data_IF_883282845446
#
_entry.id   IF_883282845446
#
_cell.length_a   1.000
_cell.length_b   1.000
_cell.length_c   1.000
_cell.angle_alpha   90.00
_cell.angle_beta   90.00
_cell.angle_gamma   90.00
#
_symmetry.space_group_name_H-M   'P 1'
#
loop_
_entity.id
_entity.type
_entity.pdbx_description
1 polymer ?
#
# COMPACT_ATOMS: atom_id res chain seq x y z
N UNK A 1 -47.90 -25.12 -7.41
CA UNK A 1 -47.71 -24.19 -6.99
C UNK A 1 -45.81 -24.42 -6.79
N UNK A 2 -44.99 -25.04 -6.91
CA UNK A 2 -43.89 -25.07 -6.18
C UNK A 2 -42.83 -24.46 -7.99
N UNK A 3 -43.14 -23.98 -8.68
CA UNK A 3 -42.51 -23.59 -9.69
C UNK A 3 -42.33 -21.95 -9.38
N UNK A 4 -42.74 -21.48 -8.84
CA UNK A 4 -42.54 -19.75 -8.67
C UNK A 4 -41.49 -19.39 -7.74
N UNK A 5 -41.70 -20.24 -7.16
CA UNK A 5 -40.24 -20.05 -5.98
C UNK A 5 -38.86 -19.66 -6.22
N UNK A 6 -38.27 -21.02 -6.96
CA UNK A 6 -36.45 -20.98 -7.82
C UNK A 6 -36.86 -19.87 -8.84
N UNK A 7 -37.58 -19.29 -9.52
CA UNK A 7 -37.27 -18.25 -10.50
C UNK A 7 -37.03 -17.09 -10.04
N UNK A 8 -37.63 -17.06 -8.71
CA UNK A 8 -37.46 -15.83 -7.96
C UNK A 8 -36.11 -15.35 -7.30
N UNK A 9 -35.21 -16.36 -6.77
CA UNK A 9 -33.93 -16.62 -6.71
C UNK A 9 -33.14 -16.62 -7.43
N UNK A 10 -33.11 -17.54 -8.61
CA UNK A 10 -32.53 -16.99 -9.79
C UNK A 10 -32.15 -15.95 -10.46
N UNK A 11 -33.39 -14.98 -10.68
CA UNK A 11 -33.38 -13.40 -10.54
C UNK A 11 -32.89 -12.72 -9.84
N UNK A 12 -32.39 -12.98 -8.85
CA UNK A 12 -31.90 -12.03 -7.84
C UNK A 12 -30.63 -12.04 -7.90
N UNK A 13 -29.36 -13.21 -8.05
CA UNK A 13 -28.15 -13.08 -8.42
C UNK A 13 -28.09 -12.66 -9.62
N UNK A 14 -28.38 -12.82 -10.68
CA UNK A 14 -28.28 -12.49 -11.79
C UNK A 14 -28.36 -10.79 -12.41
N UNK A 15 -29.03 -9.84 -11.32
CA UNK A 15 -29.06 -8.19 -11.12
C UNK A 15 -28.07 -7.93 -10.59
N UNK A 16 -27.61 -8.85 -9.33
CA UNK A 16 -26.24 -8.20 -8.67
C UNK A 16 -25.25 -7.84 -9.74
N UNK A 17 -25.12 -9.80 -10.42
CA UNK A 17 -23.98 -9.34 -11.77
C UNK A 17 -23.96 -8.03 -12.42
N UNK A 18 -25.12 -7.74 -13.26
CA UNK A 18 -25.27 -6.96 -14.01
C UNK A 18 -25.37 -4.92 -13.28
N UNK A 19 -25.96 -5.33 -12.43
CA UNK A 19 -25.14 -3.82 -11.30
C UNK A 19 -23.55 -3.29 -11.38
N UNK A 20 -22.79 -4.46 -11.16
CA UNK A 20 -21.58 -4.59 -11.17
C UNK A 20 -20.95 -4.27 -12.72
N UNK A 21 -21.34 -4.93 -13.85
CA UNK A 21 -21.08 -4.02 -14.91
C UNK A 21 -21.23 -2.97 -15.87
N UNK A 22 -22.76 -2.42 -15.16
CA UNK A 22 -22.91 -1.11 -15.47
C UNK A 22 -22.05 -0.10 -14.15
N UNK A 23 -21.73 -0.41 -12.97
CA UNK A 23 -20.61 0.60 -12.68
C UNK A 23 -19.23 0.44 -12.78
N UNK A 24 -18.68 -0.62 -13.17
CA UNK A 24 -17.00 -0.89 -13.88
C UNK A 24 -17.31 -0.22 -15.45
N UNK A 25 -19.18 0.09 -16.11
CA UNK A 25 -19.27 0.61 -17.02
C UNK A 25 -18.98 2.07 -17.55
N UNK A 26 -18.88 3.04 -15.95
CA UNK A 26 -19.25 4.33 -15.91
C UNK A 26 -17.62 4.86 -15.99
N UNK A 27 -16.62 4.15 -15.03
CA UNK A 27 -15.17 4.42 -15.20
C UNK A 27 -14.26 3.02 -15.55
N UNK A 28 -14.26 2.65 -16.67
CA UNK A 28 -13.13 1.41 -16.83
C UNK A 28 -12.57 2.12 -17.33
N UNK A 29 -11.76 3.20 -17.23
CA UNK A 29 -10.02 3.90 -17.64
C UNK A 29 -9.71 3.88 -16.07
N UNK A 30 -10.56 4.30 -15.27
CA UNK A 30 -9.58 4.49 -13.80
C UNK A 30 -9.82 3.17 -13.02
N UNK A 31 -10.90 2.47 -12.98
CA UNK A 31 -10.48 0.80 -12.80
C UNK A 31 -9.11 0.15 -13.69
N UNK A 32 -9.13 0.40 -14.84
CA UNK A 32 -8.11 -0.11 -15.43
C UNK A 32 -6.67 0.50 -15.08
N UNK A 33 -6.45 1.72 -15.14
CA UNK A 33 -5.41 2.15 -14.58
C UNK A 33 -5.17 1.81 -12.95
N UNK A 34 -6.00 1.68 -12.23
CA UNK A 34 -5.60 0.98 -11.03
C UNK A 34 -5.35 -0.16 -11.04
N UNK A 35 -6.07 -0.88 -11.71
CA UNK A 35 -5.71 -2.70 -11.64
C UNK A 35 -4.20 -2.42 -12.21
N UNK A 36 -3.83 -1.91 -13.28
CA UNK A 36 -2.41 -2.09 -13.95
C UNK A 36 -1.91 -1.74 -12.78
N UNK A 37 -1.74 -0.56 -11.96
CA UNK A 37 -0.35 -0.20 -11.13
C UNK A 37 -0.91 -0.95 -10.06
N UNK A 38 -1.94 -1.92 -9.50
CA UNK A 38 -1.47 -2.97 -9.07
C UNK A 38 -0.89 -3.88 -9.14
N UNK A 39 -0.98 -4.20 -10.39
CA UNK A 39 -0.58 -5.89 -10.96
C UNK A 39 0.82 -5.07 -11.04
N UNK A 40 1.21 -3.89 -11.94
CA UNK A 40 2.53 -3.86 -11.98
C UNK A 40 3.37 -3.45 -10.32
N UNK A 41 3.18 -3.35 -9.05
CA UNK A 41 3.56 -3.24 -8.04
C UNK A 41 3.31 -4.46 -7.09
N UNK A 42 2.63 -5.65 -7.80
CA UNK A 42 2.76 -6.75 -6.98
C UNK A 42 3.79 -7.88 -8.15
N UNK A 43 3.92 -7.74 -9.56
CA UNK A 43 4.94 -8.26 -10.24
C UNK A 43 6.31 -7.61 -10.17
N UNK A 44 6.52 -6.17 -9.18
CA UNK A 44 7.84 -5.95 -8.91
C UNK A 44 8.86 -6.92 -9.31
N UNK A 45 9.15 -8.17 -8.42
CA UNK A 45 9.95 -8.92 -8.45
C UNK A 45 10.68 -9.49 -10.00
N UNK A 46 9.36 -9.05 -10.73
CA UNK A 46 9.67 -9.48 -12.30
C UNK A 46 9.95 -8.63 -13.07
N UNK A 47 8.89 -7.70 -12.87
CA UNK A 47 9.30 -5.97 -13.31
C UNK A 47 10.61 -5.05 -13.61
N UNK A 48 10.81 -5.17 -12.11
CA UNK A 48 11.89 -4.19 -11.51
C UNK A 48 13.29 -5.01 -12.25
N UNK A 49 14.55 -3.94 -13.15
CA UNK A 49 15.33 -4.34 -13.52
C UNK A 49 16.65 -4.40 -12.53
N UNK A 50 16.45 -4.22 -11.30
CA UNK A 50 17.47 -3.72 -10.12
C UNK A 50 16.64 -3.89 -8.74
N UNK A 51 17.87 -4.53 -8.08
CA UNK A 51 17.63 -4.18 -6.76
C UNK A 51 17.08 -2.78 -6.21
N UNK A 52 15.94 -2.52 -5.61
CA UNK A 52 15.28 -1.38 -4.87
C UNK A 52 16.27 -0.43 -3.87
N UNK A 53 17.29 -1.36 -3.29
CA UNK A 53 18.46 -1.25 -2.34
C UNK A 53 19.87 -0.67 -2.57
N UNK A 54 20.19 -1.22 -3.74
CA UNK A 54 21.56 -0.90 -4.14
C UNK A 54 21.71 0.12 -4.64
N UNK A 55 22.85 0.38 -4.50
CA UNK A 55 23.58 1.96 -4.46
C UNK A 55 24.79 1.67 -5.36
N UNK A 56 25.04 1.64 -6.66
CA UNK A 56 26.29 1.01 -7.24
C UNK A 56 27.10 1.99 -7.59
N UNK A 57 26.91 3.62 -7.76
CA UNK A 57 27.83 4.43 -7.51
C UNK A 57 27.10 6.11 -7.15
N UNK A 58 27.54 5.90 -5.93
CA UNK A 58 26.76 7.54 -5.52
C UNK A 58 27.15 8.85 -6.07
N UNK A 59 28.15 8.59 -6.87
CA UNK A 59 29.02 9.88 -6.84
C UNK A 59 28.94 9.81 -8.89
N UNK A 60 28.62 8.87 -9.54
CA UNK A 60 28.33 9.00 -10.90
C UNK A 60 27.21 8.66 -11.15
N UNK A 61 26.24 7.95 -10.56
CA UNK A 61 25.29 7.40 -10.52
C UNK A 61 24.44 8.45 -10.26
N UNK A 62 24.22 9.16 -9.70
CA UNK A 62 23.58 10.28 -8.90
C UNK A 62 22.73 11.13 -9.51
N UNK A 63 21.38 11.30 -9.64
CA UNK A 63 20.50 12.20 -10.49
C UNK A 63 20.37 11.96 -11.73
N UNK A 64 20.70 11.01 -12.45
CA UNK A 64 21.09 9.98 -14.06
C UNK A 64 19.04 10.92 -14.38
N UNK A 65 18.97 11.71 -15.51
CA UNK A 65 18.11 11.60 -15.92
C UNK A 65 17.44 10.23 -16.95
N UNK A 66 16.03 9.99 -16.68
CA UNK A 66 15.44 9.42 -17.16
C UNK A 66 15.85 8.77 -19.16
N UNK A 67 15.80 7.51 -19.36
CA UNK A 67 16.60 7.06 -20.10
C UNK A 67 18.17 7.05 -20.00
N UNK A 68 18.90 7.18 -19.27
CA UNK A 68 20.22 7.61 -18.94
C UNK A 68 20.73 5.66 -19.62
N UNK A 69 21.85 5.38 -19.97
CA UNK A 69 22.67 4.26 -20.02
C UNK A 69 24.23 4.36 -19.89
N UNK A 70 24.55 3.45 -18.80
CA UNK A 70 25.59 4.09 -17.72
C UNK A 70 26.58 2.48 -18.21
N UNK A 71 27.81 2.55 -18.52
CA UNK A 71 28.70 1.44 -18.10
C UNK A 71 29.15 0.82 -16.63
N UNK A 72 28.59 -0.38 -16.12
CA UNK A 72 28.43 -0.69 -15.24
C UNK A 72 29.98 -1.77 -14.73
N UNK A 73 30.99 -0.82 -14.04
CA UNK A 73 32.79 -1.67 -14.02
C UNK A 73 32.55 -2.30 -12.66
N UNK A 74 32.11 -3.46 -12.40
CA UNK A 74 32.57 -4.40 -11.41
C UNK A 74 34.10 -4.21 -10.99
N UNK A 75 34.65 -4.22 -9.61
CA UNK A 75 35.43 -3.90 -9.18
C UNK A 75 35.94 -5.35 -8.26
N UNK A 76 37.13 -5.87 -8.02
CA UNK A 76 38.16 -6.75 -7.79
C UNK A 76 37.99 -7.04 -6.14
N UNK A 77 37.70 -6.02 -5.45
CA UNK A 77 37.42 -5.57 -4.08
C UNK A 77 35.99 -5.38 -3.67
N UNK A 78 34.99 -5.67 -4.83
CA UNK A 78 33.65 -5.40 -4.66
C UNK A 78 33.16 -4.41 -4.76
N UNK A 79 31.39 -4.21 -5.41
CA UNK A 79 31.12 -2.85 -5.52
C UNK A 79 31.06 -2.56 -6.78
N UNK A 80 30.51 -1.51 -7.63
CA UNK A 80 30.54 -1.28 -8.97
C UNK A 80 30.90 0.54 -8.59
N UNK A 81 31.40 0.51 -9.95
CA UNK A 81 31.84 1.79 -10.24
C UNK A 81 30.95 2.06 -11.40
N UNK A 82 29.94 3.44 -12.22
CA UNK A 82 29.34 3.54 -13.19
C UNK A 82 30.62 4.67 -13.91
N UNK A 83 30.31 4.27 -15.16
CA UNK A 83 30.81 5.60 -16.47
C UNK A 83 30.25 5.53 -17.58
N UNK A 84 30.24 7.05 -18.13
CA UNK A 84 29.60 7.70 -19.20
C UNK A 84 29.94 7.22 -20.15
N UNK A 85 31.15 7.41 -20.33
CA UNK A 85 32.44 6.15 -21.32
C UNK A 85 33.59 5.59 -20.79
N UNK A 86 33.86 4.24 -21.42
CA UNK A 86 34.90 3.28 -21.11
C UNK A 86 35.50 3.36 -22.37
N UNK A 87 36.95 2.89 -22.52
CA UNK A 87 38.15 3.09 -23.26
C UNK A 87 39.05 2.24 -23.03
N UNK A 88 39.68 0.92 -23.59
CA UNK A 88 40.20 0.07 -23.21
C UNK A 88 41.45 0.59 -23.37
N UNK A 89 42.70 0.57 -22.34
CA UNK A 89 44.12 0.33 -22.47
C UNK A 89 44.95 -0.67 -22.68
N UNK A 90 46.00 -0.65 -23.10
CA UNK A 90 47.11 -1.97 -22.97
C UNK A 90 47.05 -2.36 -21.41
N UNK A 91 47.09 -1.60 -20.60
CA UNK A 91 47.20 -2.29 -19.11
C UNK A 91 45.67 -1.83 -18.25
N UNK A 92 44.51 -2.16 -18.53
CA UNK A 92 43.50 -1.69 -18.12
C UNK A 92 42.17 -0.90 -19.06
N UNK A 93 41.10 -0.27 -17.51
CA UNK A 93 40.26 0.24 -18.41
C UNK A 93 40.97 2.14 -17.94
N UNK A 94 40.56 2.87 -18.99
CA UNK A 94 40.41 4.39 -19.13
C UNK A 94 38.65 4.78 -18.95
N UNK A 95 37.92 4.89 -17.93
CA UNK A 95 37.06 5.41 -17.24
C UNK A 95 36.42 6.69 -17.64
N UNK A 96 35.60 7.50 -17.99
CA UNK A 96 34.60 8.79 -17.75
C UNK A 96 34.06 8.47 -16.97
N UNK A 97 34.00 9.29 -15.65
CA UNK A 97 33.30 9.27 -14.64
C UNK A 97 33.31 10.40 -13.89
N UNK A 98 31.80 11.09 -13.91
CA UNK A 98 31.83 12.35 -13.00
C UNK A 98 32.17 13.62 -13.62
N UNK A 99 32.28 13.51 -15.25
CA UNK A 99 33.04 14.79 -15.43
C UNK A 99 34.63 14.35 -15.54
N UNK A 100 35.40 13.50 -14.93
CA UNK A 100 36.77 13.18 -15.04
C UNK A 100 37.06 11.56 -14.98
N UNK A 101 38.43 11.91 -16.16
CA UNK A 101 39.03 10.15 -16.55
C UNK A 101 39.89 10.02 -15.41
N UNK A 102 39.22 8.67 -15.48
CA UNK A 102 40.13 7.87 -14.76
C UNK A 102 40.64 6.35 -14.99
N UNK A 103 41.68 5.92 -14.87
CA UNK A 103 42.32 4.68 -14.76
C UNK A 103 42.65 3.32 -14.02
N UNK A 104 41.60 2.57 -14.73
CA UNK A 104 41.58 1.72 -13.73
C UNK A 104 42.86 0.53 -13.94
N UNK A 105 43.27 -0.60 -12.91
CA UNK A 105 44.69 -1.68 -13.53
C UNK A 105 43.42 -3.13 -14.17
N UNK A 106 43.98 -3.38 -15.09
CA UNK A 106 43.07 -5.25 -15.31
C UNK A 106 42.85 -5.70 -14.13
N UNK A 107 43.35 -5.93 -13.05
CA UNK A 107 43.79 -6.71 -11.88
C UNK A 107 42.94 -5.91 -11.21
N UNK A 108 42.01 -4.37 -10.90
CA UNK A 108 40.91 -3.90 -10.65
C UNK A 108 39.66 -4.58 -11.03
N UNK A 109 39.28 -5.06 -12.24
CA UNK A 109 37.82 -4.89 -12.70
C UNK A 109 37.95 -6.34 -12.89
N UNK A 110 36.75 -6.61 -12.67
CA UNK A 110 36.19 -8.76 -12.87
C UNK A 110 35.41 -8.51 -13.84
N UNK A 111 34.52 -7.52 -14.69
CA UNK A 111 33.87 -7.99 -15.78
C UNK A 111 34.35 -7.06 -16.85
N UNK A 112 35.70 -7.33 -17.43
CA UNK A 112 36.66 -6.78 -18.40
C UNK A 112 36.27 -8.00 -19.50
N UNK A 113 36.02 -7.17 -20.72
CA UNK A 113 35.53 -7.88 -22.15
C UNK A 113 36.77 -7.50 -23.10
N UNK A 114 36.99 -8.32 -24.39
CA UNK A 114 38.16 -8.06 -25.28
C UNK A 114 37.37 -6.54 -26.01
N UNK A 115 36.00 -5.80 -25.52
CA UNK A 115 35.57 -4.86 -26.23
C UNK A 115 35.25 -3.96 -24.95
N UNK A 116 35.84 -4.08 -23.91
CA UNK A 116 35.61 -3.02 -22.80
C UNK A 116 34.81 -3.60 -21.47
N UNK A 117 33.85 -2.93 -21.36
CA UNK A 117 32.82 -3.62 -19.84
C UNK A 117 31.78 -4.07 -20.35
N UNK A 118 31.57 -5.62 -20.19
CA UNK A 118 30.07 -6.16 -20.38
C UNK A 118 28.69 -5.73 -19.59
N UNK A 119 28.96 -4.93 -18.62
CA UNK A 119 27.61 -4.89 -17.97
C UNK A 119 27.13 -3.67 -18.23
N UNK A 120 26.41 -2.86 -18.54
CA UNK A 120 25.27 -1.95 -18.79
C UNK A 120 24.65 -1.77 -18.11
N UNK A 121 24.12 -0.50 -17.36
CA UNK A 121 23.08 0.07 -16.43
C UNK A 121 22.27 1.14 -17.27
N UNK A 122 20.80 0.57 -17.16
CA UNK A 122 20.00 1.66 -18.17
C UNK A 122 19.17 2.06 -17.07
N UNK A 123 19.07 3.00 -16.48
CA UNK A 123 17.89 3.86 -15.68
C UNK A 123 16.61 4.50 -16.17
N UNK A 124 15.63 3.59 -16.77
CA UNK A 124 14.48 3.93 -17.30
C UNK A 124 13.43 4.80 -16.78
N UNK A 125 13.78 5.54 -15.60
CA UNK A 125 13.22 6.47 -14.96
C UNK A 125 14.03 7.47 -14.10
N UNK A 126 15.49 6.87 -14.37
CA UNK A 126 16.53 7.84 -14.18
C UNK A 126 17.05 6.89 -12.93
N UNK A 127 17.59 7.99 -11.95
CA UNK A 127 18.40 7.43 -10.58
C UNK A 127 18.23 8.63 -9.57
N UNK A 128 17.82 7.99 -8.50
CA UNK A 128 17.73 9.12 -7.36
C UNK A 128 19.01 9.51 -6.52
N UNK A 129 19.14 10.45 -5.57
CA UNK A 129 19.88 11.46 -5.25
C UNK A 129 21.14 10.01 -4.34
N UNK A 130 21.05 8.79 -4.34
CA UNK A 130 21.75 7.76 -3.99
C UNK A 130 22.47 6.69 -5.02
N UNK A 131 21.73 6.95 -6.19
CA UNK A 131 22.15 6.21 -7.45
C UNK A 131 20.97 5.06 -7.65
N UNK A 132 20.25 4.78 -6.91
CA UNK A 132 19.28 3.82 -7.12
C UNK A 132 18.23 4.18 -8.02
N UNK A 133 17.68 2.77 -8.96
CA UNK A 133 16.94 2.95 -9.85
C UNK A 133 15.37 3.50 -9.69
N UNK A 134 14.76 4.40 -10.06
CA UNK A 134 13.55 5.25 -9.81
C UNK A 134 12.42 4.02 -10.20
N UNK A 135 12.75 3.24 -11.21
CA UNK A 135 11.56 1.99 -11.48
C UNK A 135 11.61 0.75 -10.55
N UNK A 136 12.66 0.80 -10.14
CA UNK A 136 12.51 -0.66 -9.34
C UNK A 136 11.96 0.04 -8.07
N UNK A 137 12.27 0.91 -7.27
CA UNK A 137 11.95 1.89 -5.90
C UNK A 137 10.62 1.73 -6.11
N UNK A 138 9.70 2.85 -7.42
CA UNK A 138 8.70 2.79 -7.63
C UNK A 138 8.06 1.59 -7.43
N UNK A 139 8.29 0.89 -8.14
CA UNK A 139 7.79 -0.72 -8.08
C UNK A 139 7.47 -1.53 -6.41
N UNK A 140 8.24 -1.43 -6.09
CA UNK A 140 8.79 -1.73 -4.73
C UNK A 140 8.14 -0.97 -3.40
N UNK A 141 8.17 -0.35 -3.89
CA UNK A 141 7.72 0.88 -2.66
C UNK A 141 6.23 0.57 -2.86
N UNK A 142 5.77 0.74 -4.06
CA UNK A 142 4.54 0.93 -4.46
C UNK A 142 3.85 -0.47 -4.10
N UNK A 143 4.37 -1.47 -3.98
CA UNK A 143 3.87 -2.63 -2.93
C UNK A 143 4.03 -2.68 -1.59
N UNK A 144 5.19 -1.91 -1.31
CA UNK A 144 5.20 -2.37 0.57
C UNK A 144 3.86 -0.84 0.82
N UNK A 145 4.03 0.27 0.44
CA UNK A 145 2.68 1.43 0.75
C UNK A 145 1.41 0.91 0.70
N UNK A 146 0.90 -0.18 -0.32
CA UNK A 146 -0.43 -0.87 -0.67
C UNK A 146 -0.39 -1.52 0.69
N UNK A 147 0.60 -2.71 0.37
CA UNK A 147 0.75 -3.92 1.99
C UNK A 147 0.16 -3.10 3.31
N UNK A 148 1.05 -2.09 3.28
CA UNK A 148 0.34 -1.11 4.65
C UNK A 148 -1.04 -0.55 4.49
N UNK A 149 -1.12 -0.25 3.83
CA UNK A 149 -2.35 0.85 3.71
C UNK A 149 -3.23 -0.47 3.83
N UNK A 150 -3.26 -1.65 3.04
CA UNK A 150 -4.36 -2.84 3.09
C UNK A 150 -4.30 -3.57 4.11
N UNK A 151 -3.12 -3.85 5.25
CA UNK A 151 -3.17 -4.12 6.64
C UNK A 151 -3.91 -3.39 7.52
N UNK A 152 -3.62 -2.51 7.61
CA UNK A 152 -3.86 -1.32 8.53
C UNK A 152 -5.63 -1.26 8.60
N UNK A 153 -5.85 -0.92 7.25
CA UNK A 153 -7.24 -1.09 7.05
C UNK A 153 -8.12 -2.30 7.41
N UNK A 154 -7.59 -3.23 7.06
CA UNK A 154 -7.93 -5.00 7.79
C UNK A 154 -8.27 -4.86 9.18
N UNK A 155 -7.16 -4.17 10.07
CA UNK A 155 -6.79 -3.99 11.42
C UNK A 155 -8.06 -2.85 11.92
N UNK A 156 -7.98 -1.80 11.26
CA UNK A 156 -9.51 -0.71 10.75
C UNK A 156 -10.93 -0.87 11.24
N UNK A 157 -10.33 -1.61 10.17
CA UNK A 157 -12.07 -2.44 9.81
C UNK A 157 -12.92 -3.22 10.35
N UNK A 158 -11.59 -4.52 10.92
CA UNK A 158 -12.27 -5.29 12.27
C UNK A 158 -12.73 -4.67 13.16
N UNK A 159 -11.73 -3.75 13.95
CA UNK A 159 -11.96 -3.09 15.16
C UNK A 159 -13.50 -2.24 14.85
N UNK A 160 -13.48 -1.61 13.85
CA UNK A 160 -14.41 -0.89 13.93
C UNK A 160 -15.74 -1.45 13.76
N UNK A 161 -16.20 -2.59 13.11
CA UNK A 161 -16.87 -3.40 12.59
C UNK A 161 -17.40 -3.64 14.08
N UNK A 162 -16.57 -4.81 15.24
CA UNK A 162 -17.06 -4.83 16.21
C UNK A 162 -16.83 -4.30 17.06
N UNK A 163 -16.43 -2.77 17.52
CA UNK A 163 -16.74 -2.17 18.42
C UNK A 163 -18.17 -1.11 17.94
N UNK A 164 -18.52 -0.77 17.23
CA UNK A 164 -19.83 -0.40 16.68
C UNK A 164 -20.82 -1.40 16.76
N UNK A 165 -20.61 -2.69 16.19
CA UNK A 165 -21.76 -3.40 16.38
C UNK A 165 -22.13 -3.67 18.10
N UNK A 166 -21.28 -3.88 18.66
CA UNK A 166 -21.02 -4.03 19.98
C UNK A 166 -21.48 -2.60 20.76
N UNK A 167 -21.31 -1.51 20.33
CA UNK A 167 -22.72 -0.43 20.55
C UNK A 167 -23.57 -0.41 20.47
N UNK A 168 -24.14 -0.91 18.69
CA UNK A 168 -25.66 -1.07 18.46
C UNK A 168 -26.17 -2.39 19.40
N UNK A 169 -25.45 -3.15 19.63
CA UNK A 169 -26.38 -4.20 20.60
C UNK A 169 -26.51 -4.34 21.51
N UNK A 170 -25.35 -3.65 22.67
CA UNK A 170 -25.06 -3.74 23.91
C UNK A 170 -25.71 -3.08 24.76
N UNK A 171 -26.98 -2.57 24.46
CA UNK A 171 -27.93 -1.32 24.89
C UNK A 171 -27.62 -0.44 24.96
N UNK A 172 -27.90 0.40 25.66
CA UNK A 172 -27.86 2.16 26.28
C UNK A 172 -26.65 2.42 27.14
N UNK A 173 -26.47 1.80 27.93
CA UNK A 173 -25.44 2.01 28.85
C UNK A 173 -23.79 2.03 27.75
N UNK A 174 -23.96 0.54 27.26
CA UNK A 174 -22.33 0.36 26.45
C UNK A 174 -22.22 1.12 25.49
N UNK A 175 -23.40 1.79 24.64
CA UNK A 175 -23.28 2.26 23.45
C UNK A 175 -23.04 3.58 23.99
N UNK A 176 -23.70 4.21 25.13
CA UNK A 176 -22.85 5.55 25.35
C UNK A 176 -21.32 5.93 25.51
N UNK A 177 -20.88 4.42 26.60
CA UNK A 177 -19.70 4.55 27.15
C UNK A 177 -18.55 4.37 25.85
N UNK A 178 -18.81 3.62 24.45
CA UNK A 178 -18.07 2.94 23.76
C UNK A 178 -18.25 4.12 22.78
N UNK A 179 -19.50 4.77 22.43
CA UNK A 179 -19.33 6.22 21.70
C UNK A 179 -18.46 7.57 22.73
N UNK A 180 -18.21 7.49 23.89
CA UNK A 180 -17.65 8.88 24.39
C UNK A 180 -16.48 8.38 24.58
N UNK A 181 -16.00 7.28 24.29
CA UNK A 181 -14.45 6.64 24.15
C UNK A 181 -14.36 7.20 22.70
N UNK A 182 -14.70 7.03 21.54
CA UNK A 182 -14.92 7.09 20.28
C UNK A 182 -14.28 8.48 20.24
N UNK A 183 -15.64 9.77 21.01
CA UNK A 183 -15.92 10.99 20.72
C UNK A 183 -14.11 11.36 21.50
N UNK A 184 -13.75 11.08 22.37
CA UNK A 184 -12.48 11.40 23.18
C UNK A 184 -11.00 11.04 22.19
N UNK A 185 -11.22 10.36 21.94
CA UNK A 185 -9.92 10.21 20.98
C UNK A 185 -10.04 10.79 19.55
N UNK A 186 -11.08 10.98 18.81
CA UNK A 186 -11.19 11.89 17.97
C UNK A 186 -10.69 13.51 17.97
N UNK A 187 -11.06 13.78 19.67
CA UNK A 187 -10.47 15.01 19.84
C UNK A 187 -8.58 15.62 19.49
N UNK A 188 -7.95 14.33 19.93
CA UNK A 188 -6.74 14.51 19.77
C UNK A 188 -6.56 14.04 18.19
N UNK A 189 -5.71 15.58 17.46
CA UNK A 189 -5.16 15.65 16.25
C UNK A 189 -4.14 14.40 15.82
N UNK A 190 -4.99 13.23 15.02
CA UNK A 190 -4.43 12.07 14.78
C UNK A 190 -2.93 12.09 14.19
N UNK A 191 -2.47 13.17 13.37
CA UNK A 191 -0.83 13.32 13.25
C UNK A 191 -0.03 13.36 14.95
N UNK A 192 -0.62 14.43 15.81
CA UNK A 192 -0.12 13.90 17.09
C UNK A 192 0.60 12.55 17.89
N UNK A 193 -1.01 11.98 17.92
CA UNK A 193 -1.05 10.35 18.28
C UNK A 193 -0.07 9.86 17.60
N UNK A 194 0.15 9.79 15.78
CA UNK A 194 0.55 8.74 15.42
C UNK A 194 2.68 9.37 15.62
N UNK A 195 2.82 10.59 15.96
CA UNK A 195 4.07 11.21 15.91
C UNK A 195 4.58 10.43 17.76
N UNK A 196 3.99 10.66 18.49
CA UNK A 196 4.05 10.02 19.93
C UNK A 196 4.48 9.12 19.79
N UNK A 197 3.55 7.97 19.22
CA UNK A 197 2.91 6.64 18.98
C UNK A 197 4.77 6.25 18.60
N UNK A 198 5.37 6.90 17.28
CA UNK A 198 6.37 6.42 16.66
C UNK A 198 7.85 6.97 17.15
N UNK A 199 7.79 7.92 18.27
CA UNK A 199 8.61 8.23 18.65
C UNK A 199 9.09 7.35 19.89
N UNK A 200 7.80 6.28 20.58
CA UNK A 200 8.41 4.92 21.35
C UNK A 200 8.00 3.63 20.95
N UNK A 201 8.03 3.76 19.85
CA UNK A 201 8.06 1.97 19.03
C UNK A 201 8.88 1.79 17.81
N UNK A 202 9.62 0.61 17.75
CA UNK A 202 10.28 0.48 16.71
C UNK A 202 10.02 0.59 15.68
N UNK A 203 11.05 0.86 15.16
CA UNK A 203 11.27 1.61 13.54
C UNK A 203 10.97 0.33 12.36
N UNK A 204 9.43 0.23 11.73
CA UNK A 204 8.90 -0.61 11.05
C UNK A 204 7.80 -0.64 10.22
N UNK A 205 7.94 -1.59 8.96
CA UNK A 205 6.54 -1.45 8.20
C UNK A 205 5.76 -1.77 9.18
N UNK A 206 5.67 -3.36 10.35
CA UNK A 206 5.14 -3.41 10.75
C UNK A 206 4.05 -2.88 11.84
N UNK A 207 5.63 -2.01 12.50
CA UNK A 207 4.74 -0.72 13.52
C UNK A 207 4.15 0.57 13.06
N UNK A 208 4.47 0.38 11.67
CA UNK A 208 3.45 0.95 11.19
C UNK A 208 1.84 0.55 10.54
N UNK A 209 1.79 0.06 10.32
CA UNK A 209 0.35 -1.04 10.22
C UNK A 209 -0.28 -1.04 11.38
N UNK A 210 0.46 -1.64 12.89
CA UNK A 210 0.19 -1.45 13.99
C UNK A 210 -0.89 0.13 14.31
N UNK A 211 0.02 0.87 14.15
CA UNK A 211 -0.10 2.42 14.43
C UNK A 211 -1.43 2.97 13.37
N UNK A 212 -1.12 2.81 12.37
CA UNK A 212 -2.66 3.15 11.14
C UNK A 212 -3.74 2.45 11.82
N UNK A 213 -3.43 1.21 11.51
CA UNK A 213 -4.66 0.95 12.11
C UNK A 213 -5.49 0.73 13.27
N UNK A 214 -4.61 0.97 14.00
CA UNK A 214 -5.52 1.02 15.68
C UNK A 214 -5.75 2.75 15.66
N UNK A 215 -5.44 3.45 14.39
CA UNK A 215 -5.74 4.75 15.02
C UNK A 215 -7.37 4.90 13.71
N UNK A 216 -7.41 4.16 12.83
CA UNK A 216 -8.58 4.56 11.60
C UNK A 216 -9.80 4.12 12.16
N UNK A 217 -9.90 2.97 13.32
CA UNK A 217 -11.24 2.36 13.27
C UNK A 217 -12.46 3.15 14.37
N UNK A 218 -12.28 4.06 14.89
CA UNK A 218 -13.06 5.52 15.43
C UNK A 218 -14.26 5.56 14.34
N UNK A 219 -14.09 6.26 13.15
CA UNK A 219 -14.87 6.05 11.97
C UNK A 219 -15.90 5.58 11.54
N UNK A 220 -14.80 4.10 11.56
CA UNK A 220 -15.81 3.13 11.56
C UNK A 220 -16.92 2.23 12.09
N UNK A 221 -16.05 2.41 13.54
CA UNK A 221 -17.16 2.05 14.37
C UNK A 221 -18.65 2.68 14.40
N UNK A 222 -18.55 4.36 14.05
CA UNK A 222 -19.87 4.91 14.24
C UNK A 222 -20.55 5.01 12.86
N UNK A 223 -19.73 4.66 11.66
CA UNK A 223 -20.73 4.00 10.62
C UNK A 223 -21.56 2.92 11.03
N UNK A 224 -21.10 1.87 11.40
CA UNK A 224 -21.40 0.75 11.74
C UNK A 224 -22.45 0.40 12.62
N UNK A 225 -22.22 1.24 13.79
CA UNK A 225 -23.15 1.63 14.83
C UNK A 225 -24.30 2.16 14.23
N UNK A 226 -24.69 3.00 13.01
CA UNK A 226 -25.34 3.61 12.73
C UNK A 226 -25.98 3.06 11.60
N UNK A 227 -25.38 1.93 10.84
CA UNK A 227 -26.40 1.22 10.22
C UNK A 227 -26.72 -0.04 10.57
N UNK A 228 -26.13 -0.42 11.97
CA UNK A 228 -26.51 -1.96 12.65
C UNK A 228 -28.06 -1.35 12.88
N UNK A 229 -27.78 -0.10 14.10
CA UNK A 229 -29.29 0.51 14.07
C UNK A 229 -30.32 1.05 13.73
N UNK A 230 -29.93 1.21 12.20
CA UNK A 230 -30.96 1.29 10.95
C UNK A 230 -31.37 0.23 10.78
N UNK A 231 -30.62 -0.79 10.65
CA UNK A 231 -31.05 -2.39 10.05
C UNK A 231 -31.92 -2.82 11.06
N UNK A 232 -31.77 -3.07 11.95
CA UNK A 232 -32.57 -3.59 13.48
C UNK A 232 -34.20 -2.87 13.66
N UNK A 233 -34.28 -1.66 13.09
CA UNK A 233 -35.83 -1.62 12.93
C UNK A 233 -36.45 -1.88 11.48
N UNK A 234 -36.01 -2.76 10.36
CA UNK A 234 -35.95 -3.43 9.39
C UNK A 234 -37.31 -4.48 9.86
N UNK A 235 -38.19 -4.74 8.62
CA UNK A 235 -39.07 -5.58 8.85
C UNK A 235 -38.84 -7.12 8.91
N UNK A 236 -37.62 -7.42 8.24
CA UNK A 236 -36.91 -8.79 8.12
C UNK A 236 -36.21 -8.89 9.50
N UNK A 237 -35.57 -7.86 9.95
CA UNK A 237 -34.85 -8.58 11.65
C UNK A 237 -35.94 -8.43 12.48
N UNK A 238 -37.63 -7.60 12.16
CA UNK A 238 -38.74 -7.77 13.39
C UNK A 238 -39.55 -9.00 12.98
N UNK A 239 -39.59 -9.42 11.88
CA UNK A 239 -39.88 -10.88 11.14
C UNK A 239 -38.82 -12.01 12.04
N UNK A 240 -37.48 -11.96 11.85
CA UNK A 240 -36.60 -12.93 12.49
C UNK A 240 -36.78 -13.11 13.97
N UNK A 241 -37.03 -11.94 15.08
CA UNK A 241 -37.44 -11.55 16.31
C UNK A 241 -38.92 -12.57 16.28
N UNK A 242 -39.82 -12.68 15.95
CA UNK A 242 -41.05 -13.19 15.86
C UNK A 242 -40.89 -14.80 15.88
N UNK A 243 -39.53 -14.99 14.67
CA UNK A 243 -39.33 -16.09 14.41
C UNK A 243 -38.20 -17.05 16.33
N UNK A 244 -38.08 -16.04 17.08
CA UNK A 244 -37.58 -16.11 18.16
C UNK A 244 -36.31 -16.74 18.18
N UNK A 245 -35.44 -16.17 17.26
CA UNK A 245 -33.82 -16.48 16.43
C UNK A 245 -32.96 -15.59 17.72
N UNK A 246 -32.27 -15.97 18.49
CA UNK A 246 -31.30 -15.39 19.06
C UNK A 246 -30.23 -14.19 18.33
N UNK A 247 -30.26 -12.83 19.19
CA UNK A 247 -30.01 -11.66 18.76
C UNK A 247 -28.77 -11.40 18.05
N UNK A 248 -27.85 -12.71 18.60
CA UNK A 248 -26.40 -12.78 17.72
C UNK A 248 -27.06 -13.46 16.65
N UNK A 249 -27.81 -14.39 16.14
CA UNK A 249 -27.95 -15.26 14.86
C UNK A 249 -28.46 -14.35 13.87
N UNK A 250 -29.75 -13.60 14.56
CA UNK A 250 -30.04 -12.39 13.88
C UNK A 250 -29.11 -11.52 13.45
N UNK A 251 -28.12 -10.78 13.75
CA UNK A 251 -27.07 -10.07 13.72
C UNK A 251 -26.13 -10.99 12.65
N UNK A 252 -25.62 -11.72 13.01
CA UNK A 252 -24.35 -12.67 12.22
C UNK A 252 -24.91 -12.94 10.51
N UNK A 253 -26.24 -13.25 10.35
CA UNK A 253 -27.14 -13.74 9.18
C UNK A 253 -27.98 -12.94 8.57
N UNK A 254 -28.47 -12.22 9.37
CA UNK A 254 -29.42 -10.55 8.77
C UNK A 254 -28.62 -9.22 8.83
N UNK A 255 -28.51 -9.27 9.64
CA UNK A 255 -27.99 -7.34 9.81
C UNK A 255 -26.64 -7.32 9.26
N UNK A 256 -25.47 -7.71 9.36
CA UNK A 256 -24.41 -7.91 9.04
C UNK A 256 -23.94 -7.74 7.68
N UNK A 257 -24.55 -8.74 7.24
CA UNK A 257 -24.44 -9.18 5.63
C UNK A 257 -25.08 -7.56 4.77
N UNK A 258 -26.12 -7.14 5.50
CA UNK A 258 -26.62 -6.25 4.95
C UNK A 258 -26.19 -4.75 5.16
N UNK A 259 -25.54 -4.39 6.17
CA UNK A 259 -24.62 -3.33 6.31
C UNK A 259 -23.42 -3.10 6.03
N UNK A 260 -22.72 -4.80 5.18
CA UNK A 260 -21.42 -4.90 4.65
C UNK A 260 -21.20 -3.90 3.56
N UNK A 261 -22.20 -3.84 2.58
CA UNK A 261 -22.05 -2.73 1.36
C UNK A 261 -21.92 -1.39 2.00
N UNK A 262 -22.33 -0.83 2.87
CA UNK A 262 -22.06 0.50 2.94
C UNK A 262 -20.67 0.42 3.84
N UNK A 263 -20.10 -0.35 4.43
CA UNK A 263 -18.79 -0.66 5.34
C UNK A 263 -17.80 -0.70 4.19
N UNK A 264 -18.31 -1.64 3.37
CA UNK A 264 -17.39 -1.82 2.42
C UNK A 264 -16.72 -0.67 1.21
N UNK A 265 -17.95 -0.13 0.91
CA UNK A 265 -17.47 1.39 0.48
C UNK A 265 -16.71 2.57 1.05
N UNK A 266 -16.63 2.45 2.62
CA UNK A 266 -16.38 2.95 3.34
C UNK A 266 -14.77 2.80 3.31
N UNK A 267 -14.63 0.85 3.50
CA UNK A 267 -13.19 0.50 3.87
C UNK A 267 -12.28 0.84 2.38
N UNK A 268 -13.15 1.21 1.18
CA UNK A 268 -11.92 1.26 -0.01
C UNK A 268 -11.42 2.96 -0.02
N UNK A 269 -12.25 4.01 0.67
CA UNK A 269 -11.79 5.08 1.06
C UNK A 269 -10.84 5.37 2.12
N UNK A 270 -11.23 4.04 3.14
CA UNK A 270 -9.77 4.02 4.31
C UNK A 270 -8.75 3.96 3.56
N UNK A 271 -8.89 2.82 2.60
CA UNK A 271 -7.28 2.26 2.26
C UNK A 271 -6.38 3.63 1.59
N UNK A 272 -7.29 3.95 0.76
CA UNK A 272 -6.56 5.76 -0.03
C UNK A 272 -5.90 6.70 1.19
N UNK A 273 -6.63 7.07 2.52
CA UNK A 273 -6.41 7.44 3.32
C UNK A 273 -4.91 7.15 3.88
N UNK A 274 -5.22 5.79 4.14
CA UNK A 274 -4.24 5.23 5.12
C UNK A 274 -2.67 5.03 4.30
N UNK A 275 -2.58 4.95 3.09
CA UNK A 275 -1.60 4.86 1.81
C UNK A 275 -1.11 6.31 2.11
N UNK A 276 -2.24 7.32 2.15
CA UNK A 276 -1.58 9.05 1.98
C UNK A 276 -0.81 9.14 3.13
N UNK A 277 -1.25 8.63 4.61
CA UNK A 277 -1.21 8.75 6.11
C UNK A 277 0.35 8.03 5.85
N UNK A 278 0.58 7.16 5.75
CA UNK A 278 2.21 6.52 5.34
C UNK A 278 2.99 7.07 4.88
N UNK A 279 2.90 7.50 3.71
CA UNK A 279 3.54 8.36 2.53
C UNK A 279 3.79 9.44 3.36
N UNK A 280 2.34 10.15 4.08
CA UNK A 280 3.12 11.90 4.92
C UNK A 280 3.79 11.10 5.97
N UNK A 281 4.08 9.83 6.77
CA UNK A 281 4.74 9.91 8.20
C UNK A 281 6.11 9.94 7.33
N UNK A 282 6.11 8.99 6.33
CA UNK A 282 7.64 8.51 5.80
C UNK A 282 8.48 9.89 5.24
N UNK A 283 7.28 10.92 4.54
CA UNK A 283 8.10 12.13 4.16
C UNK A 283 8.73 13.06 5.27
N UNK A 284 7.96 12.87 6.71
CA UNK A 284 8.67 13.59 8.20
C UNK A 284 9.44 12.57 8.93
N UNK A 285 10.02 11.74 7.68
CA UNK A 285 10.96 10.80 8.81
C UNK A 285 10.58 9.43 10.11
N UNK A 286 9.11 9.61 10.16
CA UNK A 286 8.26 8.96 11.09
C UNK A 286 8.18 7.58 10.30
N UNK A 287 8.24 7.20 8.62
CA UNK A 287 7.61 6.31 8.24
C UNK A 287 8.62 4.84 8.25
N UNK A 288 8.46 4.88 6.86
CA UNK A 288 9.22 3.26 6.59
C UNK A 288 10.93 3.65 6.42
N UNK A 289 11.79 3.22 7.32
CA UNK A 289 13.31 3.69 7.73
C UNK A 289 13.87 3.73 6.29
N UNK A 290 14.66 3.93 5.96
CA UNK A 290 16.33 3.80 4.82
C UNK A 290 16.65 2.25 4.99
N UNK A 291 16.99 1.79 4.13
CA UNK A 291 17.04 2.31 2.57
C UNK A 291 16.10 0.97 1.98
N UNK A 292 14.68 0.99 2.65
CA UNK A 292 13.51 0.37 1.94
C UNK A 292 13.07 0.91 1.22
N UNK A 293 12.28 0.87 0.33
CA UNK A 293 11.67 1.92 -0.28
C UNK A 293 10.37 1.89 -0.40
N UNK A 294 9.55 3.21 0.23
CA UNK A 294 7.90 3.54 0.03
C UNK A 294 7.45 4.54 -0.97
N UNK A 295 6.37 4.60 -1.04
CA UNK A 295 6.27 6.05 -2.37
C UNK A 295 6.37 7.02 -1.16
N UNK A 296 6.32 7.16 0.32
CA UNK A 296 6.26 8.59 1.04
C UNK A 296 8.10 8.84 0.73
N UNK A 297 8.64 7.83 1.00
CA UNK A 297 10.45 8.27 1.42
C UNK A 297 11.09 8.23 0.13
N UNK A 298 9.97 7.90 -1.18
CA UNK A 298 10.18 8.73 -2.79
C UNK A 298 10.29 9.94 -2.76
N UNK A 299 9.06 11.08 -2.16
CA UNK A 299 9.06 12.37 -2.65
C UNK A 299 10.14 12.86 -1.35
N UNK A 300 10.76 12.75 -0.42
CA UNK A 300 12.01 13.08 0.17
C UNK A 300 13.08 13.24 -0.85
#
# INVERSE_FOLDING_TARGET
>A
SEGAGETRVMSGLSSRGRRWRRALGRAPWSAGVLALMVAACLAAPWLAPYDPIEQPDTVAGKLRPPGTEMHAVALARGGWMLADRVERTPGGLRIHRAGRWQTLEAEQVTNLTPSGVADRRLYRLGSDGFSRDILSRWLYGGRLSMTIGLLAMVISCGLGVGIGALAAMGGRVLDTVLMRLVEALQTVPFFMVLSALRALLPTGPGTLILILGLSGWTTMARITRSEVLSLRERDFVLAARGLCLSETRIFLRHVLPNALTPLLVYATLVVGYLISAEAALSFLGLGVPVPQASWGNMIE
#
